data_IF_937896274681
#
_entry.id   IF_937896274681
#
_cell.length_a   1.000
_cell.length_b   1.000
_cell.length_c   1.000
_cell.angle_alpha   90.00
_cell.angle_beta   90.00
_cell.angle_gamma   90.00
#
_symmetry.space_group_name_H-M   'P 1'
#
loop_
_entity.id
_entity.type
_entity.pdbx_description
1 polymer ?
#
# COMPACT_ATOMS: atom_id res chain seq x y z
N UNK A 1 -22.73 -24.80 -13.24
CA UNK A 1 -21.95 -23.27 -13.29
C UNK A 1 -20.36 -23.91 -13.52
N UNK A 2 -19.66 -23.32 -14.28
CA UNK A 2 -18.21 -23.81 -14.41
C UNK A 2 -17.56 -22.14 -13.46
N UNK A 3 -16.54 -22.56 -12.67
CA UNK A 3 -15.80 -21.36 -11.57
C UNK A 3 -15.44 -20.84 -13.17
N UNK A 4 -15.30 -19.53 -13.18
CA UNK A 4 -14.36 -18.69 -13.41
C UNK A 4 -12.60 -19.27 -13.42
N UNK A 5 -12.16 -19.28 -14.54
CA UNK A 5 -10.40 -19.40 -14.04
C UNK A 5 -10.18 -18.49 -13.72
N UNK A 6 -9.23 -18.46 -12.40
CA UNK A 6 -8.32 -17.21 -12.71
C UNK A 6 -6.96 -18.09 -12.71
N UNK A 7 -5.81 -17.46 -13.22
CA UNK A 7 -4.75 -17.76 -13.32
C UNK A 7 -3.59 -16.38 -12.68
N UNK A 8 -3.11 -16.71 -11.28
CA UNK A 8 -2.00 -16.38 -10.72
C UNK A 8 -0.50 -16.46 -11.37
N UNK A 9 0.69 -15.59 -11.35
CA UNK A 9 1.69 -16.22 -11.33
C UNK A 9 1.97 -15.53 -10.47
N UNK A 10 3.10 -15.86 -9.35
CA UNK A 10 3.55 -15.75 -8.21
C UNK A 10 5.09 -15.99 -8.20
N UNK A 11 6.18 -14.92 -8.40
CA UNK A 11 7.51 -14.79 -8.30
C UNK A 11 8.10 -14.33 -7.06
N UNK A 12 8.79 -15.45 -6.76
CA UNK A 12 9.96 -14.70 -5.54
C UNK A 12 11.46 -14.17 -6.37
N UNK A 13 11.46 -12.95 -5.68
CA UNK A 13 12.40 -11.93 -5.98
C UNK A 13 13.11 -12.29 -4.77
N UNK A 14 14.70 -13.08 -5.00
CA UNK A 14 16.20 -12.65 -4.14
C UNK A 14 17.13 -12.44 -4.44
N UNK A 15 17.93 -11.11 -4.49
CA UNK A 15 18.89 -10.43 -4.80
C UNK A 15 19.10 -8.94 -4.08
N UNK A 16 19.39 -8.24 -5.15
CA UNK A 16 19.68 -6.84 -4.93
C UNK A 16 19.64 -5.58 -5.75
N UNK A 17 19.30 -4.36 -5.34
CA UNK A 17 19.57 -3.44 -6.56
C UNK A 17 20.54 -2.99 -6.38
N UNK A 18 21.88 -2.23 -7.22
CA UNK A 18 23.05 -2.18 -7.16
C UNK A 18 23.08 -0.39 -7.39
N UNK A 19 23.76 0.44 -7.24
CA UNK A 19 24.18 1.78 -7.83
C UNK A 19 25.71 2.15 -7.54
N UNK A 20 26.47 1.87 -8.30
CA UNK A 20 27.88 2.21 -7.97
C UNK A 20 28.50 1.16 -6.72
N UNK A 21 28.28 1.68 -5.73
CA UNK A 21 28.93 1.13 -4.14
C UNK A 21 27.60 1.21 -3.36
N UNK A 22 26.87 1.26 -3.82
CA UNK A 22 25.57 1.30 -2.95
C UNK A 22 24.17 0.20 -3.08
N UNK A 23 23.87 -0.57 -2.21
CA UNK A 23 23.25 -1.61 -2.85
C UNK A 23 21.76 -1.46 -1.47
N UNK A 24 20.75 -2.32 -2.30
CA UNK A 24 19.78 -2.47 -1.25
C UNK A 24 19.36 -3.80 -1.60
N UNK A 25 19.08 -4.86 -0.39
CA UNK A 25 18.63 -6.14 -0.57
C UNK A 25 17.19 -6.24 -1.01
N UNK A 26 16.62 -7.52 -2.27
CA UNK A 26 15.63 -7.81 -3.03
C UNK A 26 15.47 -9.08 -2.02
N UNK A 27 13.86 -9.05 -1.66
CA UNK A 27 13.06 -10.19 -0.95
C UNK A 27 11.77 -9.85 -0.89
N UNK A 28 11.14 -9.93 -2.06
CA UNK A 28 9.56 -10.05 -2.47
C UNK A 28 9.24 -11.16 -3.40
N UNK A 29 8.28 -11.27 -2.90
CA UNK A 29 6.82 -11.82 -3.70
C UNK A 29 6.04 -10.83 -4.43
N UNK A 30 6.08 -11.07 -5.67
CA UNK A 30 5.12 -10.80 -6.37
C UNK A 30 4.02 -11.43 -7.49
N UNK A 31 2.49 -10.90 -7.08
CA UNK A 31 1.58 -11.82 -7.33
C UNK A 31 0.95 -11.17 -8.52
N UNK A 32 1.21 -11.62 -9.63
CA UNK A 32 0.32 -10.91 -11.57
C UNK A 32 -0.34 -12.08 -12.10
N UNK A 33 -1.73 -10.79 -11.97
CA UNK A 33 -3.24 -11.80 -12.64
C UNK A 33 -2.80 -11.57 -14.06
N UNK A 34 -2.86 -13.13 -14.37
CA UNK A 34 -2.67 -13.68 -15.96
C UNK A 34 -4.21 -13.29 -16.96
N UNK A 35 -4.83 -13.89 -15.95
CA UNK A 35 -6.31 -14.31 -15.95
C UNK A 35 -7.25 -14.27 -14.67
N UNK A 36 -8.62 -13.70 -15.26
CA UNK A 36 -9.41 -13.69 -14.44
C UNK A 36 -9.81 -12.33 -13.14
N UNK A 37 -10.25 -12.16 -12.30
CA UNK A 37 -10.64 -11.02 -11.58
C UNK A 37 -9.35 -10.39 -10.72
N UNK A 38 -9.03 -9.50 -10.55
CA UNK A 38 -8.36 -8.71 -9.83
C UNK A 38 -8.66 -8.84 -7.93
N UNK A 39 -9.75 -9.03 -7.84
CA UNK A 39 -10.12 -9.90 -6.56
C UNK A 39 -9.47 -10.78 -6.01
N UNK A 40 -9.47 -11.69 -6.63
CA UNK A 40 -8.48 -12.64 -6.57
C UNK A 40 -7.03 -12.66 -5.94
N UNK A 41 -6.51 -11.51 -6.37
CA UNK A 41 -5.32 -11.01 -6.15
C UNK A 41 -4.92 -10.59 -4.69
N UNK A 42 -6.28 -10.13 -4.22
CA UNK A 42 -6.40 -9.30 -2.83
C UNK A 42 -6.81 -10.29 -1.65
N UNK A 43 -7.47 -11.81 -2.34
CA UNK A 43 -7.94 -12.80 -1.53
C UNK A 43 -6.83 -13.92 -1.30
N UNK A 44 -5.63 -14.07 -2.17
CA UNK A 44 -4.27 -14.42 -2.14
C UNK A 44 -3.45 -13.86 -1.37
N UNK A 45 -3.35 -12.84 -1.39
CA UNK A 45 -2.39 -11.99 -0.38
C UNK A 45 -3.01 -11.79 0.80
N UNK A 46 -4.32 -11.57 1.56
CA UNK A 46 -4.69 -11.83 2.49
C UNK A 46 -4.31 -13.16 3.72
N UNK A 47 -4.81 -14.06 2.38
CA UNK A 47 -4.49 -15.56 2.78
C UNK A 47 -2.84 -15.81 3.14
N UNK A 48 -1.83 -15.33 2.29
CA UNK A 48 -0.45 -15.88 2.80
C UNK A 48 -0.03 -14.30 3.86
N UNK A 49 -0.74 -13.42 3.75
CA UNK A 49 -0.91 -12.74 4.94
C UNK A 49 -0.77 -13.21 6.86
N UNK A 50 -1.93 -14.11 6.52
CA UNK A 50 -1.82 -14.71 7.94
C UNK A 50 -0.93 -15.63 8.21
N UNK A 51 -0.15 -15.97 6.73
CA UNK A 51 1.02 -17.33 7.46
C UNK A 51 2.69 -16.66 7.09
N UNK A 52 2.42 -15.31 6.41
CA UNK A 52 4.11 -14.62 6.26
C UNK A 52 3.57 -13.61 6.31
N UNK A 53 5.12 -12.82 7.25
CA UNK A 53 5.29 -11.54 7.35
C UNK A 53 5.61 -10.50 6.01
N UNK A 54 4.20 -10.25 5.50
CA UNK A 54 4.31 -9.55 4.29
C UNK A 54 3.83 -7.93 4.69
N UNK A 55 4.68 -7.35 3.74
CA UNK A 55 4.08 -5.40 4.03
C UNK A 55 3.44 -5.12 1.91
N UNK A 56 3.01 -4.55 1.87
CA UNK A 56 2.98 -4.16 0.36
C UNK A 56 3.93 -3.08 0.07
N UNK A 57 4.34 -3.39 -0.82
CA UNK A 57 5.37 -2.37 -1.58
C UNK A 57 4.36 -1.77 -2.43
N UNK A 58 4.76 -0.02 -2.57
CA UNK A 58 4.01 0.94 -3.58
C UNK A 58 5.14 1.51 -4.44
N UNK A 59 6.47 0.63 -4.52
CA UNK A 59 7.13 1.01 -5.21
C UNK A 59 8.66 -0.19 -6.03
N UNK A 60 8.77 0.17 -7.25
CA UNK A 60 9.15 -0.69 -8.10
C UNK A 60 10.57 -0.87 -7.88
N UNK A 61 11.09 -2.24 -8.13
CA UNK A 61 13.09 -2.52 -8.07
C UNK A 61 13.90 -1.24 -8.83
N UNK A 62 13.25 -0.20 -9.95
CA UNK A 62 13.45 0.52 -10.81
C UNK A 62 13.53 1.61 -9.50
N UNK A 63 12.21 2.02 -9.35
CA UNK A 63 12.46 3.69 -8.12
C UNK A 63 13.62 3.08 -6.83
N UNK A 64 13.46 2.04 -6.30
CA UNK A 64 14.49 1.55 -5.38
C UNK A 64 15.90 2.20 -5.98
N UNK A 65 15.92 1.59 -7.42
CA UNK A 65 17.48 1.77 -7.84
C UNK A 65 17.86 3.69 -7.94
N UNK A 66 16.66 4.60 -8.54
CA UNK A 66 16.51 5.85 -8.96
C UNK A 66 17.10 6.61 -7.25
N UNK A 67 15.82 6.20 -5.92
CA UNK A 67 16.35 6.48 -4.67
C UNK A 67 17.69 6.05 -4.11
N UNK A 68 18.52 5.00 -4.65
CA UNK A 68 19.79 4.45 -4.50
C UNK A 68 20.90 5.52 -4.91
N UNK A 69 20.19 5.94 -6.32
CA UNK A 69 20.93 6.96 -6.86
C UNK A 69 21.23 8.10 -6.50
N UNK A 70 19.60 8.67 -5.86
CA UNK A 70 19.62 10.23 -5.78
C UNK A 70 18.49 10.02 -4.64
N UNK A 71 19.45 10.41 -3.08
CA UNK A 71 17.93 10.36 -2.00
C UNK A 71 16.76 10.72 -2.50
N UNK A 72 17.43 12.19 -3.12
CA UNK A 72 15.94 12.93 -3.27
C UNK A 72 15.09 12.71 -4.11
N UNK A 73 14.94 11.60 -5.34
CA UNK A 73 14.24 11.18 -6.17
C UNK A 73 13.22 10.42 -5.29
N UNK A 74 12.99 10.01 -4.01
CA UNK A 74 12.01 9.57 -3.21
C UNK A 74 11.69 10.65 -2.18
N UNK A 75 10.37 10.64 -2.47
CA UNK A 75 9.31 11.50 -1.83
C UNK A 75 8.24 10.80 -0.78
N UNK A 76 8.30 10.71 0.32
CA UNK A 76 7.17 10.66 1.08
C UNK A 76 6.50 11.07 0.97
N UNK A 77 6.01 12.47 0.23
CA UNK A 77 5.13 12.73 0.72
C UNK A 77 3.91 12.62 -0.34
N UNK A 78 2.48 12.37 -0.84
CA UNK A 78 1.59 12.20 -1.88
C UNK A 78 1.08 13.42 -1.74
N UNK A 79 1.04 14.27 -3.28
CA UNK A 79 -0.65 14.92 -3.06
C UNK A 79 -1.69 14.87 -2.17
N UNK A 80 -2.24 15.92 -1.20
CA UNK A 80 -3.04 15.99 -1.03
C UNK A 80 -4.43 16.18 -1.75
N UNK A 81 -5.46 15.42 -1.92
CA UNK A 81 -6.48 15.29 -3.35
C UNK A 81 -7.10 16.59 -2.59
N UNK A 82 -7.56 17.67 -3.52
CA UNK A 82 -8.43 18.59 -3.24
C UNK A 82 -10.19 17.99 -3.16
N UNK A 83 -10.78 18.56 -2.00
CA UNK A 83 -12.44 18.51 -2.17
C UNK A 83 -12.85 20.42 -2.31
N UNK A 84 -14.10 19.90 -2.86
CA UNK A 84 -14.78 20.96 -3.13
C UNK A 84 -16.27 20.73 -2.67
N UNK A 85 -16.74 21.84 -2.04
CA UNK A 85 -18.33 22.16 -1.85
C UNK A 85 -19.20 20.58 -2.27
N UNK A 86 -18.88 20.44 -4.06
CA UNK A 86 -19.74 19.86 -4.23
C UNK A 86 -19.29 18.32 -4.81
N UNK A 87 -18.28 18.01 -4.14
CA UNK A 87 -17.61 16.60 -4.15
C UNK A 87 -18.61 15.78 -3.37
N UNK A 88 -18.78 14.61 -3.76
CA UNK A 88 -19.56 13.44 -3.21
C UNK A 88 -19.05 12.98 -2.05
N UNK A 89 -19.84 12.63 -0.87
CA UNK A 89 -19.35 11.69 0.27
C UNK A 89 -18.53 10.50 -0.40
N UNK A 90 -18.93 10.01 -1.28
CA UNK A 90 -18.25 8.38 -1.79
C UNK A 90 -16.95 9.15 -2.41
N UNK A 91 -16.66 9.81 -3.23
CA UNK A 91 -15.82 10.46 -4.31
C UNK A 91 -14.58 11.35 -2.83
N UNK A 92 -14.92 11.85 -1.85
CA UNK A 92 -14.53 12.60 -0.78
C UNK A 92 -13.59 11.43 -0.08
N UNK A 93 -14.25 10.70 0.64
CA UNK A 93 -14.25 9.34 0.94
C UNK A 93 -12.88 8.43 0.49
N UNK A 94 -13.34 8.62 -1.03
CA UNK A 94 -12.42 7.37 -1.49
C UNK A 94 -10.92 8.40 -2.23
N UNK A 95 -10.86 9.61 -2.54
CA UNK A 95 -9.95 10.17 -2.27
C UNK A 95 -9.13 10.45 -0.89
N UNK A 96 -9.41 10.49 -0.05
CA UNK A 96 -8.92 10.22 1.22
C UNK A 96 -8.26 9.19 1.59
N UNK A 97 -8.97 8.04 1.46
CA UNK A 97 -9.03 6.64 1.66
C UNK A 97 -7.39 6.27 1.31
N UNK A 98 -7.76 6.83 -0.06
CA UNK A 98 -6.51 6.40 -1.55
C UNK A 98 -5.00 7.32 -0.81
N UNK A 99 -5.35 8.48 -0.84
CA UNK A 99 -4.50 9.64 -0.14
C UNK A 99 -3.70 8.87 1.09
N UNK A 100 -4.54 8.13 2.15
CA UNK A 100 -3.92 7.86 3.55
C UNK A 100 -3.46 6.34 3.45
N UNK A 101 -4.19 5.09 2.63
CA UNK A 101 -3.36 4.14 2.43
C UNK A 101 -2.14 4.26 1.57
N UNK A 102 -2.21 5.32 0.57
CA UNK A 102 -0.68 5.69 0.22
C UNK A 102 0.05 6.00 0.45
N UNK A 103 -0.10 6.85 1.55
CA UNK A 103 0.98 7.43 2.93
C UNK A 103 1.52 6.69 3.52
N UNK A 104 0.64 5.31 4.24
CA UNK A 104 0.80 4.48 5.09
C UNK A 104 2.10 3.83 4.24
N UNK A 105 1.97 3.43 3.05
CA UNK A 105 2.86 2.20 1.88
C UNK A 105 4.04 3.36 1.82
N UNK A 106 3.97 4.68 1.70
CA UNK A 106 5.55 5.59 1.70
C UNK A 106 6.40 5.31 2.90
N UNK A 107 5.55 5.55 3.41
CA UNK A 107 6.07 5.80 5.55
C UNK A 107 7.25 4.64 5.46
N UNK A 108 5.81 3.43 5.22
CA UNK A 108 6.51 2.06 5.84
C UNK A 108 7.67 1.92 4.88
N UNK A 109 7.66 1.80 3.61
CA UNK A 109 8.62 2.08 2.85
C UNK A 109 9.67 2.62 3.02
N UNK A 110 9.92 3.90 3.24
CA UNK A 110 10.94 4.66 3.87
C UNK A 110 11.57 4.54 5.04
N UNK A 111 10.75 3.83 5.99
CA UNK A 111 11.12 3.30 6.97
C UNK A 111 11.99 1.92 7.49
N UNK A 112 11.66 0.93 6.48
CA UNK A 112 12.48 -0.20 6.32
C UNK A 112 13.75 0.69 5.10
N UNK A 113 13.80 1.05 4.52
CA UNK A 113 14.98 1.74 4.42
C UNK A 113 15.62 2.54 5.09
N UNK A 114 15.43 3.42 5.89
CA UNK A 114 16.77 4.37 6.69
C UNK A 114 16.80 3.92 7.77
N UNK A 115 15.19 3.34 8.56
CA UNK A 115 15.11 3.44 10.03
C UNK A 115 15.16 4.77 10.96
N UNK A 116 14.31 5.57 10.21
CA UNK A 116 14.39 6.97 10.89
C UNK A 116 13.03 7.03 12.09
N UNK A 117 13.30 6.71 13.32
CA UNK A 117 12.09 6.97 13.91
C UNK A 117 11.05 8.45 13.87
N UNK A 118 11.43 9.26 13.15
CA UNK A 118 10.28 10.29 13.04
C UNK A 118 8.98 9.27 11.51
N UNK A 119 9.67 8.60 11.18
CA UNK A 119 8.84 8.15 9.88
C UNK A 119 7.95 7.15 10.48
N UNK A 120 8.38 6.08 11.12
CA UNK A 120 7.12 5.45 11.97
C UNK A 120 5.96 6.12 13.25
N UNK A 121 6.44 7.09 13.46
CA UNK A 121 5.19 7.99 14.70
C UNK A 121 4.38 8.32 13.48
N UNK A 122 5.11 9.23 12.41
CA UNK A 122 4.21 9.55 11.14
C UNK A 122 3.52 8.40 10.44
N UNK A 123 4.00 7.58 9.86
CA UNK A 123 3.31 6.23 9.84
C UNK A 123 1.78 5.55 10.85
N UNK A 124 2.12 5.85 12.05
CA UNK A 124 1.17 5.44 13.14
C UNK A 124 0.25 6.76 13.12
N UNK A 125 0.63 7.84 12.93
CA UNK A 125 -0.53 8.97 12.96
C UNK A 125 -1.10 9.00 11.64
N UNK A 126 -0.90 8.49 10.26
CA UNK A 126 -1.31 7.88 9.28
C UNK A 126 -2.26 6.46 8.97
N UNK A 127 -2.03 5.91 10.23
CA UNK A 127 -2.84 4.83 10.52
C UNK A 127 -4.09 4.98 11.41
N UNK A 128 -3.48 5.86 12.37
CA UNK A 128 -4.59 6.01 12.87
C UNK A 128 -5.96 7.21 12.09
N UNK A 129 -5.72 8.38 11.39
CA UNK A 129 -6.42 8.69 10.37
C UNK A 129 -6.91 7.62 9.51
N UNK A 130 -6.34 7.03 9.08
CA UNK A 130 -7.06 5.97 7.97
C UNK A 130 -8.66 5.02 8.95
N UNK A 131 -7.84 4.46 10.05
CA UNK A 131 -9.00 4.32 11.06
C UNK A 131 -10.27 5.55 11.37
N UNK A 132 -9.37 6.60 11.44
CA UNK A 132 -10.82 7.57 11.89
C UNK A 132 -11.61 8.00 10.83
N UNK A 133 -10.79 8.06 9.29
CA UNK A 133 -11.45 7.77 8.18
C UNK A 133 -12.73 6.67 8.02
N UNK A 134 -12.33 5.54 8.30
CA UNK A 134 -13.41 4.23 8.30
C UNK A 134 -14.56 4.26 9.38
N UNK A 135 -13.82 5.06 10.06
CA UNK A 135 -15.20 5.27 11.51
C UNK A 135 -15.76 6.24 11.08
N UNK A 136 -15.52 7.29 10.49
CA UNK A 136 -16.94 8.66 10.09
C UNK A 136 -17.21 7.46 9.23
N UNK A 137 -17.23 6.71 8.40
CA UNK A 137 -18.39 5.64 7.43
C UNK A 137 -19.61 5.34 8.69
N UNK A 138 -18.82 5.42 9.86
CA UNK A 138 -20.75 4.85 10.64
C UNK A 138 -21.70 6.16 10.83
N UNK A 139 -21.19 7.19 10.32
CA UNK A 139 -22.39 8.39 10.12
C UNK A 139 -23.01 7.98 8.52
N UNK A 140 -22.56 7.56 7.69
CA UNK A 140 -22.92 7.49 6.22
C UNK A 140 -23.26 6.22 5.79
N UNK A 141 -22.82 5.16 6.51
CA UNK A 141 -23.27 3.93 6.59
C UNK A 141 -23.81 3.01 7.36
N UNK A 142 -24.14 1.69 7.49
CA UNK A 142 -24.27 0.66 8.81
C UNK A 142 -23.22 0.36 9.27
N UNK A 143 -23.34 0.48 10.38
CA UNK A 143 -22.16 -0.23 11.36
C UNK A 143 -22.02 -1.96 10.53
N UNK A 144 -22.90 -2.46 10.15
CA UNK A 144 -22.47 -4.04 10.24
C UNK A 144 -22.14 -3.96 8.63
N UNK A 145 -22.00 -3.30 7.90
CA UNK A 145 -20.76 -3.00 6.24
C UNK A 145 -19.63 -2.73 6.48
N UNK A 146 -19.46 -2.60 7.70
CA UNK A 146 -17.60 -1.28 8.19
C UNK A 146 -17.60 -1.81 9.20
N UNK A 147 -18.54 -3.01 9.72
CA UNK A 147 -17.23 -3.22 10.88
C UNK A 147 -15.51 -4.07 11.13
N UNK A 148 -15.51 -4.63 9.77
CA UNK A 148 -14.27 -5.09 10.07
C UNK A 148 -12.96 -4.55 9.70
N UNK A 149 -13.80 -2.98 9.14
CA UNK A 149 -12.63 -2.00 8.75
C UNK A 149 -12.60 -0.80 9.79
N UNK A 150 -12.71 -1.36 11.19
CA UNK A 150 -12.85 -0.37 12.33
C UNK A 150 -11.53 -0.96 13.33
#
# INVERSE_FOLDING_TARGET
RGKSKVVIEAALDLGNVIVGKQKEEICELELELREGEPSALLELAAELAEKLALMPCDISKAERGYRLFDAGSYSVKLPVPELHAETSVDDAYSALAWYLLGSSQRLAEQYRFNGHWSLLQEWVEVLAELRALTGSLGQAAPRATTHDLR
#
